data_IF_695131623603
#
_entry.id   IF_695131623603
#
_cell.length_a   1.000
_cell.length_b   1.000
_cell.length_c   1.000
_cell.angle_alpha   90.00
_cell.angle_beta   90.00
_cell.angle_gamma   90.00
#
_symmetry.space_group_name_H-M   'P 1'
#
loop_
_entity.id
_entity.type
_entity.pdbx_description
1 polymer ?
#
# COMPACT_ATOMS: atom_id res chain seq x y z
N UNK A 1 3.85 11.89 13.73
CA UNK A 1 3.14 11.44 12.61
C UNK A 1 3.76 10.82 11.42
N UNK A 2 3.13 9.57 10.98
CA UNK A 2 3.96 8.74 9.50
C UNK A 2 3.17 8.40 8.95
N UNK A 3 3.26 8.71 7.40
CA UNK A 3 2.28 8.30 6.56
C UNK A 3 3.16 7.04 5.76
N UNK A 4 2.05 5.90 5.68
CA UNK A 4 2.22 4.91 5.54
C UNK A 4 1.94 4.60 3.67
N UNK A 5 2.75 3.87 2.41
CA UNK A 5 2.08 3.61 1.77
C UNK A 5 1.48 2.22 1.55
N UNK A 6 -0.17 2.57 1.44
CA UNK A 6 -0.70 0.92 1.58
C UNK A 6 -0.27 0.27 0.48
N UNK A 7 -0.33 -1.51 0.75
CA UNK A 7 0.25 -2.50 -0.31
C UNK A 7 -1.51 -2.45 -1.40
N UNK A 8 -1.11 -2.41 -2.54
CA UNK A 8 -2.10 -2.54 -3.53
C UNK A 8 -1.78 -3.79 -4.91
N UNK A 9 -2.02 -4.83 -4.65
CA UNK A 9 -1.52 -5.50 -5.88
C UNK A 9 -1.86 -5.22 -7.03
N UNK A 10 -1.17 -5.23 -8.02
CA UNK A 10 -1.71 -4.75 -9.43
C UNK A 10 -1.39 -3.24 -9.64
N UNK A 11 -1.34 -2.68 -8.56
CA UNK A 11 -0.64 -0.83 -9.01
C UNK A 11 -0.29 -1.05 -7.58
N UNK A 12 0.12 -1.28 -6.69
CA UNK A 12 1.74 -0.28 -5.76
C UNK A 12 2.56 -1.16 -5.82
N UNK A 13 3.51 -1.27 -7.15
CA UNK A 13 4.59 -2.54 -7.54
C UNK A 13 5.55 -1.76 -7.20
N UNK A 14 7.04 -2.44 -7.29
CA UNK A 14 8.10 -1.40 -6.73
C UNK A 14 8.69 -0.33 -7.52
N UNK A 15 7.97 -0.77 -8.71
CA UNK A 15 8.42 0.88 -9.71
C UNK A 15 7.07 2.12 -9.15
N UNK A 16 5.84 1.52 -8.98
CA UNK A 16 5.45 3.52 -8.30
C UNK A 16 5.89 3.05 -6.51
N UNK A 17 6.32 2.33 -6.21
CA UNK A 17 6.88 2.91 -4.82
C UNK A 17 7.89 3.32 -4.78
N UNK A 18 8.79 3.42 -5.49
CA UNK A 18 9.82 3.92 -6.00
C UNK A 18 9.26 5.53 -6.10
N UNK A 19 8.76 5.30 -7.61
CA UNK A 19 8.52 6.69 -7.58
C UNK A 19 7.59 7.77 -6.91
N UNK A 20 6.55 6.70 -5.91
CA UNK A 20 5.79 8.16 -4.66
C UNK A 20 6.64 8.33 -3.88
N UNK A 21 7.29 7.66 -3.58
CA UNK A 21 8.64 7.90 -2.71
C UNK A 21 9.77 9.12 -3.12
N UNK A 22 10.25 9.00 -4.10
CA UNK A 22 10.83 9.72 -4.38
C UNK A 22 10.21 11.32 -4.96
N UNK A 23 9.02 11.38 -4.79
CA UNK A 23 8.34 12.54 -4.53
C UNK A 23 8.82 12.90 -3.18
N UNK A 24 8.77 12.60 -1.71
CA UNK A 24 8.52 12.60 -0.22
C UNK A 24 7.34 12.76 -0.01
N UNK A 25 7.59 12.77 1.57
CA UNK A 25 6.74 12.53 2.24
C UNK A 25 5.85 11.17 2.90
N UNK A 26 6.19 10.21 1.87
CA UNK A 26 6.35 8.74 2.73
C UNK A 26 6.96 7.96 3.72
N UNK A 27 6.50 8.12 4.77
CA UNK A 27 7.46 7.38 5.65
C UNK A 27 7.97 6.06 5.71
N UNK A 28 6.90 5.09 4.99
CA UNK A 28 7.18 3.65 5.27
C UNK A 28 6.09 2.80 4.13
N UNK A 29 7.01 2.34 3.15
CA UNK A 29 6.10 1.26 2.33
C UNK A 29 5.77 -0.04 3.17
N UNK A 30 4.28 -0.69 2.87
CA UNK A 30 3.97 -1.79 2.64
C UNK A 30 4.00 -2.52 1.35
N UNK A 31 5.00 -3.35 1.06
CA UNK A 31 4.86 -4.06 -0.47
C UNK A 31 3.44 -5.09 -0.88
N UNK A 32 3.01 -5.08 -2.20
CA UNK A 32 2.28 -6.18 -2.23
C UNK A 32 2.73 -7.47 -1.66
N UNK A 33 1.36 -8.21 -1.38
CA UNK A 33 2.06 -9.40 -1.18
C UNK A 33 2.50 -10.88 -1.37
N UNK A 34 3.58 -11.20 -0.94
CA UNK A 34 4.05 -12.36 -1.22
C UNK A 34 2.89 -13.46 -1.12
N UNK A 35 2.41 -14.25 -1.84
CA UNK A 35 1.40 -15.69 -1.63
C UNK A 35 2.08 -16.91 -1.21
N UNK A 36 1.77 -16.76 -0.23
CA UNK A 36 2.57 -18.50 0.79
C UNK A 36 1.33 -19.45 0.72
N UNK A 37 1.81 -20.32 -0.12
CA UNK A 37 0.79 -21.62 -0.74
C UNK A 37 1.67 -22.55 -0.36
N UNK A 38 1.40 -23.71 0.24
CA UNK A 38 2.19 -25.24 0.37
C UNK A 38 3.57 -25.35 0.31
N UNK A 39 4.40 -24.30 0.11
CA UNK A 39 6.14 -24.78 0.38
C UNK A 39 6.83 -23.25 1.08
N UNK A 40 8.02 -23.74 1.55
CA UNK A 40 8.87 -22.52 1.21
C UNK A 40 9.24 -21.77 -0.29
N UNK A 41 8.68 -20.63 -0.51
CA UNK A 41 9.51 -19.94 -1.73
C UNK A 41 10.72 -19.53 -1.76
N UNK A 42 10.98 -20.08 -3.03
CA UNK A 42 12.85 -19.57 -3.49
C UNK A 42 12.64 -17.81 -3.65
N UNK A 43 13.95 -17.57 -3.12
CA UNK A 43 14.45 -16.28 -2.90
C UNK A 43 13.87 -15.34 -4.51
N UNK A 44 14.18 -15.60 -5.78
CA UNK A 44 13.23 -15.23 -7.10
C UNK A 44 12.24 -14.71 -6.90
N UNK A 45 10.59 -15.11 -5.98
CA UNK A 45 9.75 -14.99 -5.58
C UNK A 45 9.54 -13.46 -4.84
N UNK A 46 10.38 -13.61 -4.03
CA UNK A 46 10.35 -12.23 -3.39
C UNK A 46 11.49 -11.18 -3.66
N UNK A 47 12.36 -11.63 -4.62
CA UNK A 47 12.78 -10.16 -5.86
C UNK A 47 12.13 -9.73 -6.36
N UNK A 48 11.10 -10.65 -7.47
CA UNK A 48 10.71 -9.93 -8.17
C UNK A 48 9.57 -9.26 -7.83
N UNK A 49 8.78 -9.18 -6.26
CA UNK A 49 8.13 -8.96 -6.02
C UNK A 49 8.24 -7.37 -5.01
N UNK A 50 9.38 -7.64 -4.44
CA UNK A 50 10.23 -6.87 -3.81
C UNK A 50 11.59 -6.63 -3.99
N UNK A 51 11.91 -6.32 -5.39
CA UNK A 51 13.70 -6.01 -5.43
C UNK A 51 14.24 -4.99 -4.45
N UNK A 52 13.19 -4.31 -3.59
CA UNK A 52 14.43 -3.52 -2.40
C UNK A 52 14.82 -3.78 -1.30
N UNK A 53 15.02 -5.36 -1.28
CA UNK A 53 15.30 -6.30 -0.69
C UNK A 53 16.78 -6.54 -1.02
N UNK A 54 17.28 -6.62 -2.28
CA UNK A 54 18.66 -6.59 -2.63
C UNK A 54 19.56 -4.94 -2.13
N UNK A 55 18.52 -4.14 -1.45
CA UNK A 55 19.44 -2.83 -1.31
C UNK A 55 19.06 -2.28 -0.17
N UNK A 56 18.62 -3.37 0.54
CA UNK A 56 18.74 -3.18 2.61
C UNK A 56 17.21 -3.33 2.47
N UNK A 57 16.37 -3.27 1.60
CA UNK A 57 14.88 -3.36 2.09
C UNK A 57 14.46 -2.06 1.91
N UNK A 58 14.71 -0.89 0.98
CA UNK A 58 14.73 0.75 1.06
C UNK A 58 14.36 0.77 -0.15
N UNK A 59 13.56 1.81 -1.11
CA UNK A 59 13.55 2.39 -1.80
C UNK A 59 15.14 3.41 -2.10
N UNK A 60 15.19 3.79 -3.07
CA UNK A 60 16.37 4.91 -3.59
C UNK A 60 16.27 5.95 -2.54
N UNK A 61 14.86 6.46 -2.28
CA UNK A 61 14.77 7.88 -1.22
C UNK A 61 15.11 7.28 -0.01
N UNK A 62 15.48 6.11 -0.03
CA UNK A 62 15.85 5.78 1.52
C UNK A 62 14.30 5.05 2.29
N UNK A 63 13.18 5.14 2.00
CA UNK A 63 12.34 4.26 2.48
C UNK A 63 12.07 3.19 2.98
N UNK A 64 11.72 2.53 4.07
CA UNK A 64 11.75 0.90 4.26
C UNK A 64 10.45 0.64 3.71
N UNK A 65 10.90 -0.64 3.31
CA UNK A 65 9.94 -1.68 2.62
C UNK A 65 9.48 -2.93 3.41
N UNK A 66 8.36 -2.76 4.12
CA UNK A 66 8.19 -3.50 4.68
C UNK A 66 7.41 -5.10 4.04
N UNK A 67 8.16 -5.83 4.05
CA UNK A 67 7.51 -7.64 3.40
C UNK A 67 6.12 -7.53 3.58
N UNK A 68 5.45 -7.76 2.96
CA UNK A 68 3.96 -8.18 3.26
C UNK A 68 3.93 -9.80 3.34
N UNK A 69 3.52 -10.48 3.77
CA UNK A 69 3.28 -12.13 3.62
C UNK A 69 1.70 -12.01 3.59
N UNK A 70 1.51 -12.80 2.57
CA UNK A 70 -0.53 -13.82 2.76
C UNK A 70 -0.38 -15.12 2.61
N UNK A 71 -0.95 -15.91 3.87
CA UNK A 71 -1.27 -17.15 3.90
C UNK A 71 -1.95 -17.47 5.12
N UNK A 72 -2.19 -18.83 5.43
CA UNK A 72 -3.17 -19.09 6.07
C UNK A 72 -2.55 -20.72 7.24
N UNK A 73 -1.20 -21.13 6.58
CA UNK A 73 -0.77 -21.79 7.58
C UNK A 73 0.55 -21.69 8.48
N UNK A 74 0.56 -21.72 9.68
CA UNK A 74 1.56 -20.90 10.59
C UNK A 74 2.62 -20.87 10.11
N UNK A 75 3.26 -22.73 10.05
CA UNK A 75 4.20 -23.10 9.86
C UNK A 75 5.06 -22.31 8.34
N UNK A 76 4.33 -22.68 7.64
CA UNK A 76 4.92 -22.14 6.01
C UNK A 76 4.92 -20.66 6.18
N UNK A 77 3.83 -20.17 7.04
CA UNK A 77 4.63 -18.44 6.92
C UNK A 77 5.00 -17.82 7.76
N UNK A 78 5.75 -18.74 8.81
CA UNK A 78 6.96 -18.43 10.05
C UNK A 78 8.15 -18.82 9.10
N UNK A 79 8.26 -20.15 8.28
CA UNK A 79 9.45 -20.34 7.43
C UNK A 79 9.41 -18.88 6.11
N UNK A 80 8.66 -18.47 5.52
CA UNK A 80 8.38 -17.65 4.96
C UNK A 80 9.06 -16.57 5.18
N UNK A 81 8.34 -16.22 6.36
CA UNK A 81 9.39 -15.15 7.41
C UNK A 81 10.35 -14.59 7.38
N UNK A 82 10.91 -16.16 8.02
CA UNK A 82 12.27 -15.91 8.30
C UNK A 82 13.53 -15.69 6.80
N UNK A 83 12.93 -16.41 5.46
CA UNK A 83 13.52 -16.34 4.63
C UNK A 83 13.25 -14.74 4.08
N UNK A 84 12.70 -14.00 4.23
CA UNK A 84 12.11 -12.74 3.71
C UNK A 84 13.31 -11.67 4.54
N UNK A 85 13.39 -12.23 5.75
CA UNK A 85 14.35 -11.61 6.84
C UNK A 85 15.63 -11.82 6.33
N UNK A 86 16.49 -12.98 6.24
CA UNK A 86 17.77 -13.45 5.39
C UNK A 86 17.64 -12.94 4.21
N UNK A 87 16.82 -12.42 3.44
CA UNK A 87 16.78 -11.91 2.30
C UNK A 87 16.87 -10.24 1.96
N UNK A 88 16.84 -9.49 3.59
CA UNK A 88 17.20 -8.17 3.69
C UNK A 88 15.84 -7.65 4.23
N UNK A 89 14.62 -8.13 4.59
CA UNK A 89 13.20 -7.50 4.63
C UNK A 89 13.54 -7.25 5.99
N UNK A 90 13.27 -5.43 6.18
CA UNK A 90 13.52 -4.58 7.67
C UNK A 90 12.64 -4.65 8.48
N UNK A 91 11.38 -5.65 8.20
CA UNK A 91 10.22 -5.92 8.88
C UNK A 91 9.01 -6.83 7.86
N UNK A 92 8.26 -7.33 8.93
CA UNK A 92 7.35 -8.36 8.39
C UNK A 92 5.79 -7.32 8.24
N UNK A 93 5.09 -7.54 7.55
CA UNK A 93 3.57 -7.39 7.59
C UNK A 93 2.71 -8.62 7.05
N UNK A 94 1.69 -8.95 8.20
CA UNK A 94 0.62 -10.11 7.71
C UNK A 94 -0.64 -9.62 7.56
N UNK A 95 -0.94 -10.03 5.98
CA UNK A 95 -2.16 -9.64 5.47
C UNK A 95 -3.42 -10.42 5.59
N UNK A 96 -4.29 -9.52 6.55
CA UNK A 96 -5.74 -10.38 6.97
C UNK A 96 -6.44 -9.54 6.43
N UNK A 97 -6.51 -8.93 5.17
CA UNK A 97 -7.60 -7.60 4.84
C UNK A 97 -7.67 -8.29 3.12
N UNK A 98 -6.96 -9.03 2.08
CA UNK A 98 -7.55 -9.11 1.04
C UNK A 98 -8.76 -9.57 0.92
N UNK A 99 -9.28 -9.07 -0.08
CA UNK A 99 -11.09 -9.48 -0.43
C UNK A 99 -11.19 -10.29 -1.56
N UNK A 100 -9.80 -10.73 -2.42
CA UNK A 100 -9.90 -10.97 -3.37
C UNK A 100 -10.71 -12.51 -3.09
N UNK A 101 -11.85 -12.70 -4.23
CA UNK A 101 -12.10 -13.98 -4.17
C UNK A 101 -11.52 -15.16 -4.10
N UNK A 102 -10.38 -14.98 -4.98
CA UNK A 102 -9.26 -16.46 -4.96
C UNK A 102 -8.77 -16.47 -4.03
N UNK A 103 -7.81 -15.61 -3.27
CA UNK A 103 -7.62 -15.30 -2.22
C UNK A 103 -8.15 -16.20 -0.94
N UNK A 104 -9.59 -15.45 -0.67
CA UNK A 104 -10.30 -15.89 0.47
C UNK A 104 -10.71 -17.31 0.21
N UNK A 105 -10.97 -17.98 -0.86
CA UNK A 105 -11.21 -19.24 -1.18
C UNK A 105 -10.31 -20.47 -1.10
N UNK A 106 -8.84 -19.71 -0.99
CA UNK A 106 -7.57 -20.28 -0.38
C UNK A 106 -7.48 -20.65 1.15
N UNK A 107 -8.27 -20.17 1.87
CA UNK A 107 -8.54 -19.37 3.30
C UNK A 107 -7.42 -18.57 3.65
N UNK A 108 -6.88 -17.54 2.95
CA UNK A 108 -6.17 -15.90 2.62
C UNK A 108 -6.66 -15.02 2.84
N UNK A 109 -6.54 -14.23 3.46
CA UNK A 109 -6.82 -12.51 3.77
C UNK A 109 -7.75 -12.44 4.34
N UNK A 110 -9.02 -11.48 4.19
CA UNK A 110 -10.04 -10.84 4.84
C UNK A 110 -10.89 -12.10 5.20
N UNK A 111 -10.97 -13.63 4.67
CA UNK A 111 -11.82 -14.66 5.41
C UNK A 111 -11.19 -15.45 6.44
N UNK A 112 -9.91 -15.05 7.22
CA UNK A 112 -9.47 -15.26 8.45
C UNK A 112 -9.81 -14.57 9.43
N UNK A 113 -10.48 -13.26 9.29
CA UNK A 113 -11.34 -12.54 10.15
C UNK A 113 -12.49 -13.11 10.59
N UNK A 114 -13.04 -14.11 10.29
CA UNK A 114 -14.10 -15.20 10.96
C UNK A 114 -13.00 -16.19 11.97
N UNK A 115 -12.05 -16.16 12.33
CA UNK A 115 -11.21 -17.10 12.45
C UNK A 115 -10.15 -16.50 13.44
N UNK A 116 -10.15 -15.72 14.72
CA UNK A 116 -9.27 -14.94 15.61
C UNK A 116 -8.33 -16.03 16.30
N UNK A 117 -8.52 -17.44 16.29
CA UNK A 117 -7.44 -18.25 16.68
C UNK A 117 -6.49 -18.50 15.94
N UNK A 118 -6.92 -18.85 14.42
CA UNK A 118 -6.20 -19.16 13.02
C UNK A 118 -5.22 -17.64 13.44
N UNK A 119 -5.59 -16.33 13.50
CA UNK A 119 -4.73 -15.40 13.49
C UNK A 119 -3.46 -15.24 14.31
N UNK A 120 -4.32 -15.37 15.71
CA UNK A 120 -3.26 -15.57 16.54
C UNK A 120 -2.09 -16.63 16.29
N UNK A 121 -2.42 -17.82 16.24
CA UNK A 121 -1.58 -18.74 15.55
C UNK A 121 -0.44 -18.54 14.30
N UNK A 122 -1.08 -17.97 13.52
CA UNK A 122 -0.05 -17.42 12.46
C UNK A 122 1.01 -15.85 12.93
N UNK A 123 0.44 -15.28 13.53
CA UNK A 123 0.98 -14.00 14.00
C UNK A 123 1.96 -14.26 15.26
N UNK A 124 1.70 -15.17 16.20
CA UNK A 124 2.76 -16.31 16.92
C UNK A 124 3.92 -16.85 16.39
N UNK A 125 3.37 -17.78 15.55
CA UNK A 125 4.02 -18.54 14.69
C UNK A 125 5.48 -17.49 13.94
N UNK A 126 5.05 -16.88 13.12
CA UNK A 126 5.25 -15.45 12.61
C UNK A 126 6.73 -15.01 13.78
N UNK A 127 5.67 -14.63 14.61
CA UNK A 127 6.59 -13.56 15.91
C UNK A 127 7.93 -14.48 16.60
N UNK A 128 7.41 -16.07 16.50
CA UNK A 128 8.75 -16.95 17.45
C UNK A 128 9.50 -16.80 17.03
N UNK A 129 9.45 -16.97 15.37
CA UNK A 129 10.19 -17.41 14.36
C UNK A 129 11.47 -16.27 14.28
N UNK A 130 10.95 -15.63 13.74
CA UNK A 130 12.15 -13.72 13.27
C UNK A 130 12.62 -13.37 14.53
N UNK A 131 13.95 -12.46 14.30
CA UNK A 131 14.46 -12.39 15.44
C UNK A 131 13.91 -10.94 16.13
N UNK A 132 13.97 -10.78 17.04
CA UNK A 132 13.30 -10.11 18.05
C UNK A 132 13.25 -8.83 17.80
N UNK A 133 14.63 -7.94 17.10
CA UNK A 133 14.72 -7.15 16.78
C UNK A 133 13.59 -6.68 15.08
N UNK A 134 13.39 -7.25 14.47
CA UNK A 134 12.31 -7.40 13.25
C UNK A 134 11.10 -7.28 13.84
N UNK A 135 10.66 -5.75 13.16
CA UNK A 135 9.09 -5.91 13.47
C UNK A 135 8.08 -6.68 13.09
N UNK A 136 7.48 -7.03 13.24
CA UNK A 136 5.98 -7.99 12.65
C UNK A 136 5.37 -7.29 13.24
N UNK A 137 4.28 -6.74 12.18
CA UNK A 137 3.21 -6.03 11.92
C UNK A 137 1.86 -7.19 11.13
N UNK A 138 0.43 -6.55 11.21
CA UNK A 138 -0.53 -6.88 10.77
C UNK A 138 -1.57 -6.01 10.19
N UNK A 139 -2.10 -6.63 9.05
CA UNK A 139 -3.06 -5.58 8.50
C UNK A 139 -4.50 -6.17 8.11
N UNK A 140 -5.37 -5.83 8.76
CA UNK A 140 -6.51 -6.48 8.71
C UNK A 140 -7.84 -5.13 8.46
N UNK A 141 -8.95 -5.75 7.80
CA UNK A 141 -10.32 -5.20 8.14
C UNK A 141 -10.84 -5.09 9.00
N UNK A 142 -12.07 -4.84 9.23
CA UNK A 142 -13.09 -4.51 10.59
C UNK A 142 -13.76 -5.84 10.57
N UNK A 143 -14.03 -6.73 9.29
CA UNK A 143 -14.14 -8.04 9.85
C UNK A 143 -14.40 -8.53 8.13
N UNK A 144 -14.85 -9.42 8.02
CA UNK A 144 -15.40 -10.46 6.94
C UNK A 144 -16.91 -9.88 6.43
N UNK A 145 -17.54 -10.63 7.10
CA UNK A 145 -19.20 -9.88 7.02
C UNK A 145 -19.49 -8.76 7.78
N UNK A 146 -19.34 -8.54 8.76
CA UNK A 146 -19.69 -7.46 9.58
C UNK A 146 -18.32 -7.27 10.34
N UNK A 147 -18.68 -6.46 11.41
CA UNK A 147 -17.72 -5.77 12.59
C UNK A 147 -17.90 -6.64 14.45
N UNK A 148 -18.28 -7.56 14.63
CA UNK A 148 -18.47 -8.52 15.68
C UNK A 148 -17.54 -9.02 16.27
N UNK A 149 -16.03 -9.40 15.08
CA UNK A 149 -14.85 -9.78 15.87
C UNK A 149 -13.95 -8.54 15.50
N UNK A 150 -14.28 -7.29 14.85
CA UNK A 150 -13.05 -6.20 14.58
C UNK A 150 -12.56 -6.13 16.17
N UNK A 151 -12.76 -6.64 17.20
CA UNK A 151 -11.84 -6.12 18.42
C UNK A 151 -11.24 -7.46 18.83
N UNK A 152 -11.65 -8.71 18.47
CA UNK A 152 -11.54 -9.79 19.01
C UNK A 152 -9.88 -10.29 18.37
N UNK A 153 -10.13 -9.75 16.65
CA UNK A 153 -9.31 -10.03 15.79
C UNK A 153 -8.48 -9.45 16.43
N UNK A 154 -8.01 -8.05 17.13
CA UNK A 154 -7.20 -7.17 17.24
C UNK A 154 -6.38 -7.49 18.63
N UNK A 155 -7.24 -8.03 19.46
CA UNK A 155 -6.57 -8.89 20.41
C UNK A 155 -5.52 -9.80 20.09
N UNK A 156 -6.14 -10.82 19.19
CA UNK A 156 -5.67 -12.23 19.49
C UNK A 156 -3.98 -11.31 18.66
N UNK A 157 -4.52 -10.48 17.66
CA UNK A 157 -2.99 -9.91 16.82
C UNK A 157 -1.82 -9.58 17.87
N UNK A 158 -2.48 -8.54 18.96
CA UNK A 158 -1.20 -8.69 19.93
C UNK A 158 -0.92 -9.55 20.40
N UNK A 159 -2.12 -10.32 21.37
CA UNK A 159 -1.29 -11.46 22.31
C UNK A 159 -0.35 -12.27 21.58
N UNK A 160 -0.65 -12.35 20.16
CA UNK A 160 0.32 -13.59 19.30
C UNK A 160 1.71 -12.39 18.84
N UNK A 161 2.01 -11.70 19.77
CA UNK A 161 3.27 -10.46 19.44
C UNK A 161 3.07 -9.46 18.52
N UNK A 162 2.47 -9.15 17.70
CA UNK A 162 3.05 -7.95 16.85
C UNK A 162 2.87 -6.96 17.56
N UNK A 163 3.96 -6.05 16.71
CA UNK A 163 3.86 -4.64 17.58
C UNK A 163 3.38 -3.33 17.10
N UNK A 164 2.48 -3.63 15.60
CA UNK A 164 1.75 -2.67 15.07
C UNK A 164 0.54 -3.33 14.59
N UNK A 165 -0.65 -2.76 14.43
CA UNK A 165 -2.19 -3.34 13.73
C UNK A 165 -2.30 -2.01 12.82
N UNK A 166 -2.62 -2.54 11.24
CA UNK A 166 -3.14 -1.56 10.45
C UNK A 166 -4.57 -2.14 10.51
N UNK A 167 -5.40 -0.78 10.05
CA UNK A 167 -6.84 -1.38 10.26
C UNK A 167 -7.64 -0.67 9.21
N UNK A 168 -7.91 -1.12 7.77
CA UNK A 168 -8.93 -0.71 6.77
C UNK A 168 -10.00 -0.59 7.42
N UNK A 169 -10.83 0.68 7.85
CA UNK A 169 -11.81 1.21 8.21
C UNK A 169 -13.13 0.53 7.70
N UNK A 170 -12.85 -0.57 7.00
CA UNK A 170 -14.27 -1.39 6.33
C UNK A 170 -14.35 -2.76 6.69
N UNK A 171 -15.59 -3.76 6.35
CA UNK A 171 -15.57 -5.27 6.33
C UNK A 171 -14.75 -5.79 5.04
N UNK A 172 -15.01 -6.64 4.38
CA UNK A 172 -14.65 -7.04 3.19
C UNK A 172 -15.88 -6.73 2.35
N UNK A 173 -17.37 -7.11 2.96
CA UNK A 173 -18.25 -6.89 2.20
C UNK A 173 -18.78 -6.00 1.85
N UNK A 174 -18.31 -4.51 2.80
CA UNK A 174 -18.42 -2.87 2.03
C UNK A 174 -17.27 -2.58 0.91
N UNK A 175 -16.31 -4.10 0.85
CA UNK A 175 -15.12 -3.32 -0.43
C UNK A 175 -14.32 -1.77 -0.17
N UNK A 176 -15.09 -0.92 -1.03
CA UNK A 176 -14.22 0.58 -0.66
C UNK A 176 -15.83 1.09 -1.61
N UNK A 177 -16.47 1.32 -0.81
CA UNK A 177 -17.52 1.80 -0.64
C UNK A 177 -17.96 3.06 0.45
N UNK A 178 -17.87 4.11 0.29
CA UNK A 178 -17.94 5.28 1.46
C UNK A 178 -19.03 4.26 2.32
N UNK A 179 -19.22 4.86 3.63
CA UNK A 179 -18.24 6.07 4.65
C UNK A 179 -17.00 4.72 4.73
N UNK A 180 -16.07 5.17 5.13
CA UNK A 180 -15.19 4.33 6.26
C UNK A 180 -15.25 4.80 7.39
N UNK A 181 -15.64 4.05 8.08
CA UNK A 181 -15.85 3.68 9.70
C UNK A 181 -14.58 3.76 10.62
N UNK A 182 -14.00 5.05 10.86
CA UNK A 182 -12.96 5.72 11.41
C UNK A 182 -13.19 5.23 12.85
N UNK A 183 -14.17 5.36 13.47
CA UNK A 183 -14.87 5.24 14.32
C UNK A 183 -14.65 3.77 15.42
N UNK A 184 -14.48 2.58 14.38
CA UNK A 184 -14.33 1.33 14.84
C UNK A 184 -12.69 1.59 14.90
N UNK A 185 -11.44 2.49 14.38
CA UNK A 185 -9.98 2.16 14.64
C UNK A 185 -9.99 3.02 16.07
N UNK A 186 -10.93 3.76 16.29
CA UNK A 186 -10.83 4.32 17.45
C UNK A 186 -11.16 3.38 18.79
N UNK A 187 -12.17 2.48 18.63
CA UNK A 187 -12.73 1.23 19.34
C UNK A 187 -11.67 0.59 19.67
N UNK A 188 -11.18 0.20 18.17
CA UNK A 188 -9.84 -1.11 18.38
C UNK A 188 -8.69 -0.52 19.27
N UNK A 189 -8.42 0.63 18.86
CA UNK A 189 -7.48 1.30 19.60
C UNK A 189 -7.39 1.42 20.99
N UNK A 190 -8.40 1.41 21.25
CA UNK A 190 -8.60 1.39 23.14
C UNK A 190 -8.60 -0.12 23.51
N UNK A 191 -8.93 -0.69 22.43
CA UNK A 191 -8.81 -2.05 22.92
C UNK A 191 -7.41 -2.93 23.03
N UNK A 192 -6.47 -2.13 22.68
CA UNK A 192 -5.15 -3.03 22.46
C UNK A 192 -4.00 -1.93 23.02
N UNK A 193 -2.86 -2.69 23.14
CA UNK A 193 -2.03 -1.59 23.88
C UNK A 193 -0.45 -1.75 22.62
N UNK A 194 -0.96 -2.35 21.54
CA UNK A 194 0.24 -2.14 20.69
C UNK A 194 -0.21 -0.66 19.48
N UNK A 195 0.73 -0.33 18.65
CA UNK A 195 0.68 1.32 17.90
C UNK A 195 -0.80 0.33 17.07
N UNK A 196 -1.29 0.97 16.69
CA UNK A 196 -2.98 1.35 15.73
C UNK A 196 -2.41 2.20 14.64
N UNK A 197 -2.79 1.87 12.89
CA UNK A 197 -2.70 2.66 12.42
C UNK A 197 -3.49 2.76 11.66
N UNK A 198 -4.24 3.76 11.52
CA UNK A 198 -5.50 4.56 10.55
C UNK A 198 -5.30 4.10 9.15
N UNK A 199 -6.43 3.37 8.33
CA UNK A 199 -6.52 3.16 6.86
C UNK A 199 -7.95 3.09 6.68
N UNK A 200 -8.02 3.78 4.89
CA UNK A 200 -9.16 3.88 4.32
C UNK A 200 -9.87 5.68 4.30
N UNK A 201 -10.46 5.85 2.86
CA UNK A 201 -10.67 6.96 2.30
C UNK A 201 -10.38 8.00 2.84
N UNK A 202 -9.10 7.84 2.64
CA UNK A 202 -8.19 9.50 2.65
C UNK A 202 -7.09 9.87 1.64
N UNK A 203 -8.33 11.06 0.63
CA UNK A 203 -8.07 11.37 -0.36
C UNK A 203 -7.20 12.99 -0.36
N UNK A 204 -7.83 13.80 0.30
CA UNK A 204 -7.61 14.95 0.51
C UNK A 204 -6.76 15.25 2.18
N UNK A 205 -6.22 16.36 1.98
CA UNK A 205 -5.28 16.95 3.79
C UNK A 205 -6.53 17.11 4.66
N UNK A 206 -7.84 16.89 4.18
CA UNK A 206 -8.89 17.23 5.40
C UNK A 206 -9.44 16.16 5.56
N UNK A 207 -9.38 14.96 5.02
CA UNK A 207 -9.79 13.84 4.82
C UNK A 207 -9.01 12.77 6.01
N UNK A 208 -7.38 13.17 5.76
CA UNK A 208 -6.53 12.95 6.79
C UNK A 208 -6.27 13.23 8.13
N UNK A 209 -6.90 14.77 8.24
CA UNK A 209 -7.17 15.52 9.91
C UNK A 209 -8.25 15.21 10.19
N UNK A 210 -9.58 14.83 9.66
CA UNK A 210 -10.64 14.37 10.28
C UNK A 210 -10.30 12.51 10.62
N UNK A 211 -9.54 12.10 9.66
CA UNK A 211 -9.24 10.65 9.88
C UNK A 211 -8.02 9.96 11.08
N UNK A 212 -7.41 11.01 11.90
CA UNK A 212 -6.91 11.07 13.17
C UNK A 212 -7.42 11.81 13.89
N UNK A 213 -8.21 12.78 13.61
CA UNK A 213 -9.51 13.14 14.38
C UNK A 213 -10.30 12.19 15.23
N UNK A 214 -10.93 11.44 14.45
CA UNK A 214 -12.29 10.60 14.87
C UNK A 214 -11.26 9.26 14.64
N UNK A 215 -10.34 8.65 14.09
CA UNK A 215 -9.75 7.43 14.94
C UNK A 215 -8.50 7.84 16.06
N UNK A 216 -8.06 8.67 16.46
CA UNK A 216 -7.09 8.92 17.74
C UNK A 216 -5.76 8.48 17.33
N UNK A 217 -5.78 8.03 15.91
CA UNK A 217 -4.04 7.57 15.82
C UNK A 217 -3.46 8.82 14.80
N UNK A 218 -2.44 8.78 15.51
CA UNK A 218 -1.38 9.72 14.99
C UNK A 218 -0.89 9.15 13.69
N UNK A 219 -1.07 7.91 13.13
CA UNK A 219 -0.28 7.51 11.76
C UNK A 219 -1.26 7.32 11.27
N UNK A 220 -1.12 7.26 9.47
CA UNK A 220 -2.41 7.11 8.88
C UNK A 220 -1.71 6.14 7.75
N UNK A 221 -2.24 4.91 6.94
CA UNK A 221 -1.86 4.64 6.11
C UNK A 221 -2.62 4.96 4.71
N UNK A 222 -2.11 5.03 3.75
CA UNK A 222 -2.89 5.93 2.56
C UNK A 222 -2.58 4.80 1.06
N UNK A 223 -3.55 4.49 0.58
CA UNK A 223 -3.52 3.78 -0.71
C UNK A 223 -3.65 4.33 -1.66
N UNK A 224 -5.13 4.61 -2.69
CA UNK A 224 -5.63 5.21 -3.65
C UNK A 224 -5.53 6.74 -3.64
N UNK A 225 -5.47 7.46 -2.31
CA UNK A 225 -5.28 8.40 -2.53
C UNK A 225 -3.86 9.12 -2.56
N UNK A 226 -2.72 8.33 -2.58
CA UNK A 226 -1.14 8.30 -2.74
C UNK A 226 -1.00 8.05 -4.25
N UNK A 227 -1.83 7.73 -4.66
CA UNK A 227 -1.74 7.47 -6.39
C UNK A 227 -2.59 8.26 -7.00
N UNK A 228 -3.34 8.53 -6.91
CA UNK A 228 -4.39 10.01 -7.49
C UNK A 228 -3.86 10.96 -7.22
N UNK A 229 -3.51 11.92 -6.37
CA UNK A 229 -2.58 12.15 -6.04
C UNK A 229 -1.25 12.02 -4.96
N UNK A 230 -0.10 12.01 -6.18
CA UNK A 230 1.35 11.75 -5.90
C UNK A 230 1.62 12.19 -5.21
N UNK A 231 1.65 13.57 -4.81
CA UNK A 231 2.24 15.30 -3.83
C UNK A 231 1.08 14.81 -2.69
N UNK A 232 0.39 13.91 -2.48
CA UNK A 232 -0.84 14.23 -1.32
C UNK A 232 0.22 13.94 0.20
N UNK A 233 1.41 13.53 0.34
CA UNK A 233 1.71 12.89 1.23
C UNK A 233 2.83 14.31 1.92
N UNK A 234 3.22 14.78 0.85
CA UNK A 234 4.26 16.05 0.97
C UNK A 234 3.45 17.18 1.52
N UNK A 235 2.26 17.20 0.58
CA UNK A 235 1.16 18.34 1.03
C UNK A 235 0.69 18.12 2.63
N UNK A 236 0.25 16.69 2.72
CA UNK A 236 0.23 16.78 4.35
C UNK A 236 1.15 17.02 5.32
N UNK A 237 1.93 16.86 5.15
CA UNK A 237 3.50 16.96 5.91
C UNK A 237 4.09 18.46 6.03
N UNK A 238 3.60 19.50 4.28
CA UNK A 238 3.43 20.87 4.57
C UNK A 238 2.50 21.19 5.16
N UNK A 239 1.03 21.14 5.55
CA UNK A 239 -0.01 21.54 5.86
C UNK A 239 -0.03 21.48 7.47
N UNK A 240 1.12 21.16 8.29
CA UNK A 240 1.75 20.58 9.61
C UNK A 240 2.86 22.00 10.07
N UNK A 241 3.26 22.08 8.85
CA UNK A 241 4.82 23.08 8.50
C UNK A 241 4.08 24.57 8.14
N UNK A 242 4.28 25.64 9.64
CA UNK A 242 4.12 27.07 8.80
C UNK A 242 5.18 27.35 7.99
N UNK A 243 6.26 26.98 7.62
CA UNK A 243 6.99 27.09 6.86
C UNK A 243 7.17 26.40 5.29
N UNK A 244 6.38 25.84 5.30
CA UNK A 244 6.30 25.59 3.96
C UNK A 244 4.93 25.18 3.19
N UNK A 245 4.87 26.18 1.77
CA UNK A 245 4.03 26.71 1.11
C UNK A 245 3.16 25.48 0.49
N UNK A 246 1.87 25.56 1.09
CA UNK A 246 0.88 24.30 0.41
C UNK A 246 0.94 24.45 -1.05
N UNK A 247 1.23 23.74 -2.02
CA UNK A 247 0.81 23.39 -3.65
C UNK A 247 0.02 22.27 -3.57
N UNK A 248 -1.25 23.39 -4.51
CA UNK A 248 -2.47 22.24 -4.67
C UNK A 248 -2.20 21.54 -5.86
N UNK A 249 -2.95 20.36 -6.17
CA UNK A 249 -2.97 19.55 -6.89
C UNK A 249 -2.73 19.97 -8.79
N UNK A 250 -3.07 21.01 -8.61
CA UNK A 250 -3.56 21.59 -10.36
C UNK A 250 -2.42 22.28 -10.58
N UNK A 251 -1.48 22.78 -9.56
CA UNK A 251 0.13 23.43 -9.64
C UNK A 251 0.80 22.16 -9.86
N UNK A 252 0.87 20.98 -9.68
CA UNK A 252 1.60 19.87 -9.51
C UNK A 252 2.21 18.93 -10.98
N UNK A 253 1.13 19.22 -11.90
CA UNK A 253 0.65 18.58 -12.95
C UNK A 253 2.18 18.88 -14.14
N UNK A 254 2.89 19.42 -13.95
CA UNK A 254 4.50 19.81 -14.65
C UNK A 254 5.39 18.77 -14.32
N UNK A 255 5.25 18.70 -12.74
CA UNK A 255 6.14 17.84 -12.57
C UNK A 255 5.57 16.56 -12.61
N UNK A 256 4.46 16.07 -12.51
CA UNK A 256 4.08 14.58 -12.71
C UNK A 256 3.80 14.08 -13.96
N UNK A 257 4.16 15.06 -15.23
CA UNK A 257 4.62 14.35 -16.37
C UNK A 257 5.52 13.66 -16.50
N UNK A 258 7.14 14.46 -16.20
CA UNK A 258 8.47 13.35 -16.22
C UNK A 258 8.11 12.27 -15.56
N UNK A 259 7.46 11.98 -14.27
CA UNK A 259 7.57 10.94 -13.57
C UNK A 259 6.54 9.95 -14.21
N UNK A 260 5.25 10.34 -15.34
CA UNK A 260 4.74 9.49 -15.71
C UNK A 260 5.52 8.59 -16.97
N UNK A 261 6.03 9.65 -17.90
CA UNK A 261 7.39 9.26 -18.69
C UNK A 261 8.13 8.23 -18.16
N UNK A 262 9.23 8.60 -16.91
CA UNK A 262 9.50 7.57 -16.15
C UNK A 262 9.18 6.20 -16.14
N UNK A 263 7.69 6.42 -15.16
CA UNK A 263 6.81 4.92 -15.53
C UNK A 263 7.17 4.11 -16.18
N UNK A 264 6.39 4.66 -17.42
CA UNK A 264 6.40 4.04 -18.52
C UNK A 264 7.48 3.72 -19.20
N UNK A 265 8.93 4.02 -18.82
CA UNK A 265 10.29 3.47 -19.98
C UNK A 265 10.39 2.85 -18.75
N UNK A 266 10.45 2.71 -17.16
CA UNK A 266 10.79 1.65 -15.97
C UNK A 266 9.69 0.09 -16.44
N UNK A 267 8.43 0.28 -16.62
CA UNK A 267 7.43 -0.55 -17.06
C UNK A 267 8.03 -1.61 -18.17
N UNK A 268 8.05 -0.58 -19.31
CA UNK A 268 8.56 -1.36 -20.51
C UNK A 268 10.11 -1.91 -20.41
N UNK A 269 10.42 -1.57 -19.70
CA UNK A 269 11.95 -2.25 -19.75
C UNK A 269 11.52 -3.81 -19.06
N UNK A 270 10.85 -3.45 -17.43
CA UNK A 270 10.78 -4.38 -16.76
C UNK A 270 9.30 -5.57 -16.85
N UNK A 271 8.30 -5.61 -17.83
CA UNK A 271 7.07 -5.93 -17.82
C UNK A 271 7.28 -6.57 -19.25
N UNK A 272 6.56 -7.47 -19.78
CA UNK A 272 6.11 -7.83 -21.63
C UNK A 272 5.54 -7.26 -22.31
N UNK A 273 5.75 -7.12 -23.08
CA UNK A 273 5.60 -5.38 -24.21
C UNK A 273 3.43 -5.68 -23.84
N UNK A 274 3.44 -6.97 -23.68
CA UNK A 274 1.73 -7.04 -23.94
C UNK A 274 0.79 -6.27 -22.26
N UNK A 275 1.74 -6.08 -21.38
CA UNK A 275 0.83 -5.43 -19.66
C UNK A 275 1.77 -4.20 -19.77
N UNK A 276 2.09 -3.31 -20.39
CA UNK A 276 3.17 -2.33 -20.67
C UNK A 276 2.02 -0.99 -21.10
N UNK A 277 1.08 -0.97 -21.68
CA UNK A 277 0.35 -0.14 -21.93
C UNK A 277 -0.75 0.13 -20.88
N UNK A 278 -1.16 -1.24 -20.15
CA UNK A 278 -2.20 -1.38 -19.18
C UNK A 278 -2.08 -0.98 -18.27
N UNK A 279 -0.47 -0.63 -17.26
CA UNK A 279 -0.07 0.01 -16.09
C UNK A 279 0.34 1.57 -16.17
N UNK A 280 0.53 2.24 -18.01
CA UNK A 280 0.48 3.79 -17.97
C UNK A 280 -1.48 4.25 -17.52
N UNK A 281 -1.79 3.51 -18.53
CA UNK A 281 -3.33 3.58 -18.06
C UNK A 281 -3.81 3.63 -17.04
N UNK A 282 -3.59 2.49 -16.02
CA UNK A 282 -4.22 2.43 -14.81
C UNK A 282 -3.99 3.59 -14.16
N UNK A 283 -2.57 3.77 -14.41
CA UNK A 283 -1.94 4.79 -13.15
C UNK A 283 -2.59 6.30 -13.64
N UNK A 284 -2.62 6.63 -14.99
CA UNK A 284 -3.18 7.89 -15.73
C UNK A 284 -4.70 7.78 -15.44
N UNK A 285 -5.49 6.89 -15.23
CA UNK A 285 -6.88 6.88 -14.66
C UNK A 285 -7.27 7.05 -13.48
N UNK A 286 -6.23 6.94 -12.14
CA UNK A 286 -6.94 6.97 -11.34
C UNK A 286 -6.29 8.75 -10.80
N UNK A 287 -5.47 9.16 -11.51
CA UNK A 287 -5.08 10.83 -11.69
C UNK A 287 -6.24 11.50 -12.24
N UNK A 288 -7.44 11.22 -12.87
CA UNK A 288 -7.96 11.81 -13.82
C UNK A 288 -9.12 12.21 -12.34
N UNK A 289 -8.83 11.94 -11.05
CA UNK A 289 -9.86 12.30 -9.73
C UNK A 289 -9.57 13.91 -9.02
N UNK A 290 -7.84 14.21 -9.44
CA UNK A 290 -7.41 15.53 -8.98
C UNK A 290 -7.01 16.30 -10.37
N UNK A 291 -6.63 15.71 -11.42
CA UNK A 291 -5.81 16.18 -12.31
C UNK A 291 -6.90 16.14 -14.03
N UNK A 292 -7.58 17.40 -14.13
CA UNK A 292 -8.37 17.75 -15.61
C UNK A 292 -7.72 17.23 -16.71
N UNK A 293 -6.09 17.69 -16.57
CA UNK A 293 -5.09 17.43 -17.53
C UNK A 293 -5.10 15.84 -17.95
N UNK A 294 -5.40 15.15 -16.87
CA UNK A 294 -5.16 13.47 -16.66
C UNK A 294 -6.14 12.94 -17.69
N UNK A 295 -7.52 13.52 -17.73
CA UNK A 295 -8.73 13.50 -18.39
C UNK A 295 -8.65 13.59 -19.93
N UNK A 296 -8.28 14.61 -20.20
CA UNK A 296 -7.47 14.91 -21.42
C UNK A 296 -6.27 13.89 -22.32
N UNK A 297 -5.39 13.89 -21.19
CA UNK A 297 -4.34 12.67 -21.76
C UNK A 297 -4.95 11.10 -21.42
N UNK A 298 -6.04 10.97 -20.78
CA UNK A 298 -6.77 9.54 -20.68
C UNK A 298 -7.27 9.29 -21.97
N UNK A 299 -7.96 10.01 -22.38
CA UNK A 299 -8.31 10.33 -23.71
C UNK A 299 -7.92 9.96 -24.89
N UNK A 300 -6.79 10.54 -25.03
CA UNK A 300 -5.49 10.32 -26.10
C UNK A 300 -4.85 9.09 -26.14
N UNK A 301 -4.53 8.47 -24.85
CA UNK A 301 -3.80 6.90 -24.74
C UNK A 301 -4.53 5.69 -24.83
N UNK A 302 -6.03 6.03 -24.54
CA UNK A 302 -7.05 4.74 -23.89
C UNK A 302 -7.10 3.61 -24.85
N UNK A 303 -6.89 3.91 -26.40
CA UNK A 303 -6.88 2.91 -27.57
C UNK A 303 -5.47 2.60 -27.65
N UNK A 304 -4.30 3.02 -27.26
CA UNK A 304 -3.13 2.98 -27.59
C UNK A 304 -2.42 2.16 -27.13
N UNK A 305 -1.52 1.03 -28.19
CA UNK A 305 -1.36 -0.30 -27.26
C UNK A 305 0.50 -0.52 -27.68
N UNK A 306 0.83 0.50 -28.49
CA UNK A 306 2.49 0.29 -29.00
C UNK A 306 3.00 1.52 -27.66
N UNK A 307 3.84 0.50 -27.39
CA UNK A 307 4.70 1.32 -26.28
C UNK A 307 5.43 2.81 -26.84
N UNK A 308 5.72 3.04 -27.66
CA UNK A 308 6.65 3.85 -28.46
C UNK A 308 5.74 5.21 -28.62
N UNK A 309 4.44 4.88 -29.21
CA UNK A 309 3.46 5.83 -29.26
C UNK A 309 3.10 6.17 -27.97
N UNK A 310 2.91 5.74 -27.00
CA UNK A 310 2.11 6.03 -25.63
C UNK A 310 3.78 6.79 -24.93
N UNK A 311 4.78 6.81 -24.98
CA UNK A 311 6.09 7.40 -25.33
C UNK A 311 5.76 8.76 -26.21
N UNK A 312 5.67 9.14 -27.23
CA UNK A 312 5.70 10.07 -28.10
C UNK A 312 4.54 11.03 -27.61
N UNK A 313 3.48 10.39 -27.03
CA UNK A 313 2.20 11.12 -26.75
C UNK A 313 2.64 12.02 -25.49
N UNK A 314 3.02 11.15 -24.49
CA UNK A 314 3.50 11.94 -22.85
C UNK A 314 4.32 13.09 -23.51
N UNK A 315 5.49 12.61 -24.70
CA UNK A 315 6.42 13.86 -24.57
C UNK A 315 5.68 15.05 -24.97
N UNK A 316 4.80 15.01 -26.30
CA UNK A 316 4.57 15.37 -26.77
C UNK A 316 3.47 16.62 -25.83
N UNK A 317 3.04 16.30 -24.67
CA UNK A 317 2.06 16.84 -23.62
C UNK A 317 3.24 17.31 -22.91
N UNK A 318 4.46 16.99 -22.09
CA UNK A 318 5.64 17.64 -21.63
C UNK A 318 6.18 18.49 -22.57
N UNK A 319 6.47 18.91 -23.80
CA UNK A 319 6.66 20.21 -24.45
C UNK A 319 5.62 21.06 -24.86
N UNK A 320 4.19 20.14 -24.57
CA UNK A 320 3.13 21.53 -25.04
C UNK A 320 2.83 22.49 -23.22
N UNK A 321 3.12 21.61 -22.06
CA UNK A 321 3.29 22.57 -21.07
C UNK A 321 3.88 23.14 -20.48
N UNK A 322 5.22 23.12 -21.75
CA UNK A 322 6.57 23.76 -21.53
C UNK A 322 6.24 25.10 -21.90
N UNK A 323 5.53 25.31 -23.49
CA UNK A 323 5.40 26.56 -24.30
C UNK A 323 4.22 27.36 -23.76
N UNK A 324 3.38 27.03 -22.52
CA UNK A 324 2.38 27.36 -22.51
C UNK A 324 2.80 28.76 -21.12
#
# INVERSE_FOLDING_TARGET
>A
MKIFLAPMEGVVDFTLRELLTGIGGIDVCVSEFVRVSGSLLPASVFHRLVPELQQGGRTLSGTPVLLQLLGSEPGLMAENAVRAVELGAPGIDLNFGCPAKTVNKSRGGAVLLNEPEVIYQIVSAVRSAVPAEVPVSAKMRLGYLDKSLAIENACAIESAGAGTLTVHARTKTEGYRPPAHWEWIARIREAVGIKVIANGEVWTIDDYRRCQEVSQCADVMIGRGLVANPFLARQIHASFSADMPLVLPEQTWPELLPLLTDFHSRVTRDLSIRHVHGRLKQWVQMLTRYYPQAKDLFQLIRTETCPEQLLNLLQREQARMKAA
#
